data_IF_520476156177
#
_entry.id   IF_520476156177
#
_cell.length_a   1.000
_cell.length_b   1.000
_cell.length_c   1.000
_cell.angle_alpha   90.00
_cell.angle_beta   90.00
_cell.angle_gamma   90.00
#
_symmetry.space_group_name_H-M   'P 1'
#
loop_
_entity.id
_entity.type
_entity.pdbx_description
1 polymer ?
#
# COMPACT_ATOMS: atom_id res chain seq x y z
N UNK A 1 -6.95 -19.46 -2.42
CA UNK A 1 -7.55 -18.93 -3.16
C UNK A 1 -8.48 -17.53 -2.97
N UNK A 2 -8.24 -16.23 -2.61
CA UNK A 2 -8.98 -15.69 -1.68
C UNK A 2 -10.95 -15.59 -1.92
N UNK A 3 -11.65 -15.64 -1.21
CA UNK A 3 -12.96 -15.71 -1.10
C UNK A 3 -13.61 -14.41 -1.40
N UNK A 4 -13.61 -13.13 -2.75
CA UNK A 4 -13.83 -12.53 -2.58
C UNK A 4 -15.33 -11.33 -2.30
N UNK A 5 -16.00 -12.81 -2.06
CA UNK A 5 -17.25 -12.39 -1.78
C UNK A 5 -17.12 -12.45 -0.11
N UNK A 6 -16.50 -12.17 0.93
CA UNK A 6 -16.05 -12.60 2.12
C UNK A 6 -15.92 -11.21 2.76
N UNK A 7 -16.87 -10.48 3.70
CA UNK A 7 -16.34 -9.36 4.33
C UNK A 7 -14.97 -9.86 5.23
N UNK A 8 -14.25 -9.21 5.49
CA UNK A 8 -13.23 -9.08 6.12
C UNK A 8 -13.25 -8.07 7.37
N UNK A 9 -12.39 -8.30 8.36
CA UNK A 9 -11.58 -7.72 9.08
C UNK A 9 -10.76 -8.01 10.05
N UNK A 10 -9.54 -7.13 9.28
CA UNK A 10 -8.20 -7.70 9.77
C UNK A 10 -7.96 -7.72 10.66
N UNK A 11 -8.38 -6.58 11.84
CA UNK A 11 -7.97 -6.55 13.15
C UNK A 11 -8.62 -7.75 13.66
N UNK A 12 -9.33 -8.13 13.65
CA UNK A 12 -10.52 -9.10 14.21
C UNK A 12 -10.21 -10.28 14.12
N UNK A 13 -9.85 -10.72 12.94
CA UNK A 13 -9.00 -11.77 12.21
C UNK A 13 -7.80 -12.18 13.08
N UNK A 14 -6.83 -11.06 12.60
CA UNK A 14 -5.89 -11.23 13.67
C UNK A 14 -5.71 -11.66 15.05
N UNK A 15 -6.72 -10.78 15.81
CA UNK A 15 -6.58 -10.75 17.41
C UNK A 15 -7.32 -12.28 17.46
N UNK A 16 -8.41 -12.75 16.50
CA UNK A 16 -8.56 -14.56 16.67
C UNK A 16 -7.20 -15.17 16.49
N UNK A 17 -7.00 -15.19 15.70
CA UNK A 17 -5.99 -16.48 15.45
C UNK A 17 -4.57 -16.13 16.30
N UNK A 18 -4.09 -14.74 17.10
CA UNK A 18 -3.20 -14.96 17.81
C UNK A 18 -3.90 -15.21 19.30
N UNK A 19 -4.99 -14.77 19.78
CA UNK A 19 -5.79 -15.22 20.86
C UNK A 19 -5.13 -14.32 22.01
N UNK A 20 -5.77 -14.45 23.01
CA UNK A 20 -5.97 -13.35 24.47
C UNK A 20 -4.38 -13.24 24.68
N UNK A 21 -3.92 -12.20 25.16
CA UNK A 21 -3.28 -11.61 25.61
C UNK A 21 -1.64 -10.90 25.10
N UNK A 22 -2.01 -10.84 23.99
CA UNK A 22 -1.27 -9.54 22.94
C UNK A 22 -2.31 -8.77 22.48
N UNK A 23 -2.25 -7.47 22.01
CA UNK A 23 -2.63 -6.61 21.41
C UNK A 23 -1.81 -5.87 19.81
N UNK A 24 -2.87 -6.68 19.04
CA UNK A 24 -2.07 -6.60 17.69
C UNK A 24 -2.58 -5.27 16.19
N UNK A 25 -1.35 -5.33 15.89
CA UNK A 25 -1.58 -4.45 14.62
C UNK A 25 -1.59 -5.39 13.69
N UNK A 26 -2.06 -4.92 12.17
CA UNK A 26 -1.96 -4.72 11.23
C UNK A 26 -1.82 -3.76 9.78
N UNK A 27 -1.76 -4.33 8.32
CA UNK A 27 -1.61 -3.74 7.77
C UNK A 27 -2.37 -3.03 6.56
N UNK A 28 -3.77 -3.43 6.67
CA UNK A 28 -4.66 -3.67 6.09
C UNK A 28 -5.69 -2.64 7.05
N UNK A 29 -6.66 -1.90 6.44
CA UNK A 29 -7.75 -1.12 6.80
C UNK A 29 -8.99 -1.85 7.75
N UNK A 30 -9.25 -1.71 8.41
CA UNK A 30 -10.43 -2.80 9.25
C UNK A 30 -11.35 -1.94 9.41
N UNK A 31 -12.94 -2.70 9.52
CA UNK A 31 -14.33 -1.94 9.92
C UNK A 31 -14.08 -1.82 12.08
N UNK A 32 -15.09 -0.18 12.29
CA UNK A 32 -15.52 0.25 11.40
C UNK A 32 -14.95 1.65 10.50
N UNK A 33 -15.36 2.16 9.60
CA UNK A 33 -15.18 3.75 9.62
C UNK A 33 -14.83 4.16 10.34
N UNK A 34 -13.61 4.87 9.64
CA UNK A 34 -13.06 5.84 11.08
C UNK A 34 -13.51 7.70 10.62
N UNK A 35 -14.14 8.40 11.26
CA UNK A 35 -14.70 9.57 10.70
C UNK A 35 -14.05 10.57 11.22
N UNK A 36 -12.94 10.79 12.16
CA UNK A 36 -12.30 11.82 12.68
C UNK A 36 -11.32 12.34 11.84
N UNK A 37 -11.17 13.87 11.92
CA UNK A 37 -9.92 14.18 10.86
C UNK A 37 -8.56 14.65 11.81
N UNK A 38 -8.09 14.91 10.61
CA UNK A 38 -7.82 14.71 9.49
C UNK A 38 -7.54 13.76 8.30
N UNK A 39 -7.83 12.75 8.63
CA UNK A 39 -7.31 11.30 7.91
C UNK A 39 -8.56 10.84 7.46
N UNK A 40 -10.14 10.97 7.98
CA UNK A 40 -11.23 10.38 7.86
C UNK A 40 -10.90 9.30 7.37
N UNK A 41 -9.89 7.82 8.12
CA UNK A 41 -9.33 7.03 8.06
C UNK A 41 -8.69 5.88 9.51
N UNK A 42 -8.26 5.30 9.53
CA UNK A 42 -7.85 3.83 10.40
C UNK A 42 -5.93 4.59 10.53
N UNK A 43 -5.37 3.76 11.65
CA UNK A 43 -4.04 3.60 11.02
C UNK A 43 -3.89 2.80 11.72
N UNK A 44 -3.73 1.54 10.92
CA UNK A 44 -3.69 0.05 11.45
C UNK A 44 -2.28 -0.47 12.11
N UNK A 45 -1.36 0.20 11.48
CA UNK A 45 -0.48 -0.38 11.76
C UNK A 45 0.23 0.19 13.86
N UNK A 46 -0.36 1.49 13.78
CA UNK A 46 -0.28 2.54 14.94
C UNK A 46 0.26 1.58 16.36
N UNK A 47 1.23 1.97 16.52
CA UNK A 47 1.79 0.60 18.00
C UNK A 47 1.11 1.39 19.09
N UNK A 48 0.05 2.02 19.50
CA UNK A 48 -0.61 2.40 20.60
C UNK A 48 -2.04 1.43 21.28
N UNK A 49 -1.11 1.14 22.29
CA UNK A 49 -1.89 -0.03 22.91
C UNK A 49 -3.42 0.39 23.26
N UNK A 50 -4.19 -0.64 22.72
CA UNK A 50 -5.77 -1.00 22.83
C UNK A 50 -6.30 -1.22 24.24
N UNK A 51 -5.47 -2.75 24.40
CA UNK A 51 -5.24 -3.15 25.49
C UNK A 51 -4.68 -4.21 26.76
N UNK A 52 -4.66 -4.75 27.26
CA UNK A 52 -4.00 -4.93 28.35
C UNK A 52 -2.68 -6.17 27.76
N UNK A 53 -1.77 -6.28 27.22
CA UNK A 53 -0.49 -7.03 26.58
C UNK A 53 -0.03 -6.30 25.76
N UNK A 54 1.66 -6.50 25.56
CA UNK A 54 2.47 -6.55 24.65
C UNK A 54 1.46 -6.12 22.96
N UNK A 55 2.12 -4.94 22.84
CA UNK A 55 1.70 -4.70 21.12
C UNK A 55 2.75 -5.22 19.85
N UNK A 56 1.96 -6.49 19.29
CA UNK A 56 2.60 -6.90 18.43
C UNK A 56 2.21 -6.39 16.80
N UNK A 57 3.26 -6.12 16.30
CA UNK A 57 2.95 -4.74 15.06
C UNK A 57 3.72 -6.00 13.60
N UNK A 58 3.85 -5.07 12.63
CA UNK A 58 4.89 -5.59 11.75
C UNK A 58 5.89 -4.85 11.58
N UNK A 59 6.18 -4.08 12.17
CA UNK A 59 7.35 -3.36 12.25
C UNK A 59 8.08 -3.07 13.64
N UNK A 60 9.44 -2.60 13.44
CA UNK A 60 9.83 -2.85 15.05
C UNK A 60 9.82 -1.48 15.75
N UNK A 61 9.14 -0.67 15.88
CA UNK A 61 8.16 0.24 16.44
C UNK A 61 7.42 -0.40 17.76
N UNK A 62 6.85 -1.76 17.94
CA UNK A 62 5.99 -2.01 18.60
C UNK A 62 7.05 -2.91 20.02
N UNK A 63 5.92 -3.72 20.83
CA UNK A 63 7.01 -4.12 22.05
C UNK A 63 7.29 -5.53 21.59
N UNK A 64 6.75 -5.81 20.45
CA UNK A 64 6.72 -7.46 19.60
C UNK A 64 6.87 -7.02 18.11
N UNK A 65 7.66 -7.84 17.74
CA UNK A 65 7.23 -8.31 15.95
C UNK A 65 6.43 -9.14 15.90
N UNK A 66 5.11 -9.42 14.20
CA UNK A 66 4.79 -10.83 14.41
C UNK A 66 6.01 -11.62 13.69
N UNK A 67 6.98 -11.79 13.25
CA UNK A 67 8.49 -12.83 13.59
C UNK A 67 8.69 -12.78 14.62
N UNK A 68 8.60 -12.16 15.67
CA UNK A 68 9.14 -12.29 17.20
C UNK A 68 7.91 -13.62 17.55
N UNK A 69 6.63 -13.21 17.03
CA UNK A 69 5.78 -13.97 17.40
C UNK A 69 5.33 -15.06 16.51
N UNK A 70 5.70 -15.57 15.48
CA UNK A 70 6.19 -16.50 14.79
C UNK A 70 7.47 -17.61 15.48
N UNK A 71 8.26 -17.07 15.62
CA UNK A 71 9.49 -18.02 16.39
C UNK A 71 8.72 -18.10 17.38
N UNK A 72 7.97 -17.72 18.28
CA UNK A 72 7.54 -18.32 19.38
C UNK A 72 6.29 -19.30 18.79
N UNK A 73 5.58 -19.19 18.24
CA UNK A 73 4.27 -19.70 17.31
C UNK A 73 4.10 -19.94 16.35
N UNK A 74 5.00 -21.03 15.82
CA UNK A 74 5.30 -21.34 13.88
C UNK A 74 4.09 -21.32 13.59
N UNK A 75 3.03 -21.68 13.74
CA UNK A 75 1.43 -22.00 13.24
C UNK A 75 1.09 -20.67 12.71
N UNK A 76 1.13 -19.71 13.20
CA UNK A 76 0.91 -18.35 12.90
C UNK A 76 1.61 -17.79 10.95
N UNK A 77 2.35 -18.47 10.96
CA UNK A 77 3.71 -18.29 9.58
C UNK A 77 2.20 -17.75 8.35
N UNK A 78 1.79 -19.04 8.08
CA UNK A 78 1.10 -18.68 6.64
C UNK A 78 0.14 -17.79 6.86
N UNK A 79 -0.76 -17.22 7.79
CA UNK A 79 -1.58 -16.47 8.09
C UNK A 79 -0.84 -15.00 8.48
N UNK A 80 0.74 -14.57 8.76
CA UNK A 80 1.32 -13.60 8.73
C UNK A 80 2.15 -13.38 7.03
N UNK A 81 2.30 -14.41 6.68
CA UNK A 81 3.10 -13.87 5.40
C UNK A 81 1.72 -13.89 4.21
N UNK A 82 0.84 -14.38 4.11
CA UNK A 82 -0.68 -13.99 3.31
C UNK A 82 -0.92 -12.71 3.93
N UNK A 83 -0.64 -11.87 4.62
CA UNK A 83 -0.75 -10.28 5.39
C UNK A 83 0.40 -9.30 5.23
N UNK A 84 1.41 -10.40 4.91
CA UNK A 84 2.47 -9.01 4.86
C UNK A 84 2.90 -8.73 6.56
N UNK A 85 2.56 -9.42 7.07
CA UNK A 85 2.88 -9.29 9.00
C UNK A 85 4.00 -9.42 9.38
N UNK A 86 4.31 -10.61 8.88
CA UNK A 86 5.75 -11.48 9.07
C UNK A 86 5.93 -12.76 8.17
N UNK A 87 7.19 -13.55 8.53
CA UNK A 87 7.55 -14.53 7.51
C UNK A 87 7.49 -14.13 6.35
N UNK A 88 7.81 -12.40 5.56
CA UNK A 88 7.64 -12.00 4.61
C UNK A 88 7.63 -13.00 2.91
N UNK A 89 6.93 -13.19 2.14
CA UNK A 89 7.18 -13.35 0.70
C UNK A 89 8.46 -13.33 -0.04
N UNK A 90 8.89 -14.21 -0.77
CA UNK A 90 9.75 -13.13 -2.21
C UNK A 90 8.52 -12.68 -3.26
N UNK A 91 8.71 -11.81 -3.58
CA UNK A 91 8.18 -10.97 -4.69
C UNK A 91 8.02 -12.15 -5.93
N UNK A 92 7.05 -12.35 -6.31
CA UNK A 92 6.54 -12.87 -7.83
C UNK A 92 6.98 -12.55 -8.78
N UNK A 93 7.07 -13.12 -9.70
CA UNK A 93 8.29 -12.81 -11.10
C UNK A 93 6.93 -11.84 -12.09
N UNK A 94 7.77 -10.85 -11.86
CA UNK A 94 7.17 -9.56 -13.28
C UNK A 94 6.12 -10.32 -14.49
N UNK A 95 4.93 -10.08 -14.36
CA UNK A 95 4.11 -10.92 -15.57
C UNK A 95 4.58 -10.21 -16.74
N UNK A 96 4.04 -11.02 -17.78
CA UNK A 96 4.56 -11.08 -19.40
C UNK A 96 3.42 -9.68 -19.59
N UNK A 97 3.58 -8.57 -20.35
CA UNK A 97 3.10 -7.61 -20.78
C UNK A 97 2.16 -7.09 -19.56
N UNK A 98 2.58 -6.68 -18.36
CA UNK A 98 2.78 -5.93 -17.29
C UNK A 98 2.00 -4.53 -17.38
N UNK A 99 3.17 -3.70 -17.97
CA UNK A 99 3.22 -1.73 -18.14
C UNK A 99 1.26 -1.99 -18.98
N UNK A 100 0.55 -2.59 -19.84
CA UNK A 100 -0.78 -2.69 -20.54
C UNK A 100 -1.74 -2.82 -19.31
N UNK A 101 -1.76 -4.08 -18.45
CA UNK A 101 -2.54 -3.80 -16.99
C UNK A 101 -1.97 -2.98 -16.11
N UNK A 102 -0.76 -2.80 -15.89
CA UNK A 102 -0.80 -1.28 -14.91
C UNK A 102 -1.43 -0.62 -15.30
N UNK A 103 -1.32 -0.29 -16.63
CA UNK A 103 -1.98 1.32 -17.23
C UNK A 103 -3.83 1.77 -16.69
N UNK A 104 -4.15 0.08 -16.87
CA UNK A 104 -6.06 -0.06 -16.94
C UNK A 104 -6.27 -0.08 -15.66
N UNK A 105 -5.34 -0.89 -14.38
CA UNK A 105 -5.39 -0.83 -13.46
C UNK A 105 -5.33 0.60 -12.44
N UNK A 106 -4.37 1.44 -12.95
CA UNK A 106 -4.32 2.57 -12.18
C UNK A 106 -5.50 3.43 -12.88
N UNK A 107 -5.42 3.47 -13.98
CA UNK A 107 -7.07 3.94 -14.68
C UNK A 107 -8.20 3.96 -13.68
N UNK A 108 -8.61 2.07 -13.28
CA UNK A 108 -9.44 1.93 -12.22
C UNK A 108 -9.23 2.39 -10.86
N UNK A 109 -7.61 2.95 -10.60
CA UNK A 109 -7.48 2.91 -8.82
C UNK A 109 -8.08 4.48 -9.04
N UNK A 110 -7.98 5.34 -9.49
CA UNK A 110 -8.37 6.72 -9.73
C UNK A 110 -10.06 7.13 -9.54
N UNK A 111 -10.04 6.53 -10.92
CA UNK A 111 -11.77 7.05 -11.67
C UNK A 111 -12.54 6.54 -11.01
N UNK A 112 -12.44 5.11 -10.06
CA UNK A 112 -13.95 4.11 -9.58
C UNK A 112 -13.44 4.14 -7.66
N UNK A 113 -11.98 3.64 -7.36
CA UNK A 113 -12.02 3.26 -6.40
C UNK A 113 -11.90 4.24 -5.12
N UNK A 114 -11.19 5.22 -5.83
CA UNK A 114 -10.63 6.50 -5.10
C UNK A 114 -12.19 7.61 -5.19
N UNK A 115 -12.52 7.67 -6.26
CA UNK A 115 -13.49 8.40 -6.92
C UNK A 115 -14.81 7.87 -5.23
N UNK A 116 -15.01 7.02 -5.26
CA UNK A 116 -16.07 6.08 -4.74
C UNK A 116 -15.67 7.08 -3.25
N UNK A 117 -14.54 7.08 -2.42
CA UNK A 117 -14.14 7.73 -1.69
C UNK A 117 -14.54 9.11 -1.62
N UNK A 118 -13.74 9.80 -2.26
CA UNK A 118 -14.15 11.26 -2.50
C UNK A 118 -15.39 11.50 -2.77
N UNK A 119 -16.46 10.98 -3.34
CA UNK A 119 -17.70 10.99 -3.53
C UNK A 119 -17.95 11.24 -2.10
N UNK A 120 -17.84 10.48 -1.29
CA UNK A 120 -18.03 10.25 0.22
C UNK A 120 -17.82 11.61 1.22
N UNK A 121 -16.77 11.56 1.50
CA UNK A 121 -15.98 12.45 2.09
C UNK A 121 -14.74 13.42 1.91
N UNK A 122 -14.58 13.23 0.26
CA UNK A 122 -13.60 14.59 -0.36
C UNK A 122 -11.88 14.34 -0.04
N UNK A 123 -11.75 12.82 0.35
CA UNK A 123 -10.94 11.96 0.24
C UNK A 123 -10.71 11.23 -0.53
N UNK A 124 -9.43 11.00 -1.03
CA UNK A 124 -8.80 9.74 -2.27
C UNK A 124 -8.12 8.69 -2.13
N UNK A 125 -7.26 9.28 -0.87
CA UNK A 125 -5.98 8.29 -0.70
C UNK A 125 -6.51 6.36 -0.76
N UNK A 126 -5.60 5.83 -1.26
CA UNK A 126 -6.08 4.16 -0.98
C UNK A 126 -4.99 3.63 -0.01
N UNK A 127 -5.29 2.56 0.37
CA UNK A 127 -4.39 1.57 1.07
C UNK A 127 -4.12 0.25 0.25
N UNK A 128 -2.56 -0.65 1.02
CA UNK A 128 -3.13 -2.26 0.46
C UNK A 128 -3.90 -2.65 0.87
N UNK A 129 -4.45 -3.62 0.68
CA UNK A 129 -5.72 -4.19 1.21
C UNK A 129 -4.83 -5.52 0.19
N UNK A 130 -4.99 -6.82 1.72
CA UNK A 130 -5.07 -8.45 1.18
C UNK A 130 -5.06 -8.57 -0.48
N UNK A 131 -4.41 -8.73 -1.35
CA UNK A 131 -4.05 -9.23 -2.85
C UNK A 131 -4.40 -8.32 -3.80
N UNK A 132 -4.54 -7.01 -3.19
CA UNK A 132 -4.53 -5.91 -4.01
C UNK A 132 -4.29 -4.43 -3.20
N UNK A 133 -5.64 -3.61 -3.69
CA UNK A 133 -5.44 -2.27 -2.80
C UNK A 133 -6.88 -1.86 -3.04
N UNK A 134 -7.34 -0.78 -2.11
CA UNK A 134 -8.61 -0.07 -1.73
C UNK A 134 -8.93 0.73 -1.02
N UNK A 135 -9.63 1.57 -0.31
CA UNK A 135 -10.11 2.26 0.09
C UNK A 135 -9.82 1.76 1.71
N UNK A 136 -9.85 2.81 2.59
CA UNK A 136 -10.07 2.53 3.79
C UNK A 136 -11.61 2.60 4.08
N UNK A 137 -12.39 2.01 5.16
CA UNK A 137 -13.26 1.68 5.40
C UNK A 137 -14.02 3.56 5.51
N UNK A 138 -15.16 3.61 4.65
CA UNK A 138 -15.04 5.19 4.90
C UNK A 138 -17.20 5.29 4.73
N UNK A 139 -17.48 6.32 5.12
CA UNK A 139 -19.05 6.50 5.08
C UNK A 139 -19.86 5.66 5.66
N UNK A 140 -20.88 4.54 5.19
CA UNK A 140 -21.48 3.73 6.36
C UNK A 140 -20.44 2.29 6.58
N UNK A 141 -19.87 2.60 6.66
CA UNK A 141 -18.46 1.40 7.12
C UNK A 141 -18.58 0.44 5.90
N UNK A 142 -18.09 1.42 4.68
CA UNK A 142 -18.08 1.18 3.45
C UNK A 142 -16.21 0.86 3.00
N UNK A 143 -16.21 -0.14 2.42
CA UNK A 143 -15.07 -0.65 1.57
C UNK A 143 -15.00 -0.93 0.00
N UNK A 144 -14.32 -0.06 -0.60
CA UNK A 144 -14.51 -0.70 -2.00
C UNK A 144 -12.59 -1.01 -2.28
N UNK A 145 -12.72 -1.95 -3.05
CA UNK A 145 -11.42 -3.15 -3.10
C UNK A 145 -11.23 -3.63 -4.30
N UNK A 146 -9.76 -4.06 -4.76
CA UNK A 146 -9.51 -4.65 -5.61
C UNK A 146 -9.10 -5.54 -5.42
N UNK A 147 -9.10 -6.83 -5.83
CA UNK A 147 -7.74 -7.87 -5.03
C UNK A 147 -8.10 -8.86 -6.81
N UNK A 148 -6.83 -8.97 -6.91
CA UNK A 148 -6.88 -10.01 -8.48
C UNK A 148 -7.12 -8.84 -9.43
N UNK A 149 -8.31 -9.60 -10.23
CA UNK A 149 -9.28 -9.39 -11.13
C UNK A 149 -10.57 -9.24 -10.63
N UNK A 150 -10.71 -8.63 -9.84
CA UNK A 150 -11.67 -8.54 -9.10
C UNK A 150 -12.10 -7.04 -8.30
N UNK A 151 -13.08 -6.32 -8.56
CA UNK A 151 -13.94 -5.43 -7.76
C UNK A 151 -14.59 -5.84 -6.75
N UNK A 152 -14.62 -5.46 -5.31
CA UNK A 152 -15.13 -5.53 -4.24
C UNK A 152 -15.52 -4.74 -3.59
N UNK A 153 -17.22 -4.17 -3.33
CA UNK A 153 -17.39 -3.55 -2.09
C UNK A 153 -18.04 -4.59 -1.07
N UNK A 154 -17.18 -4.01 0.05
CA UNK A 154 -18.23 -4.59 1.73
C UNK A 154 -18.72 -3.55 2.31
N UNK A 155 -19.77 -4.01 2.50
CA UNK A 155 -20.50 -2.92 3.38
C UNK A 155 -20.97 -3.55 4.74
N UNK A 156 -20.68 -3.38 5.75
CA UNK A 156 -20.51 -4.05 7.12
C UNK A 156 -19.99 -5.40 7.06
N UNK A 157 -20.78 -6.09 7.53
CA UNK A 157 -20.79 -7.70 7.29
C UNK A 157 -20.84 -8.40 5.92
N UNK A 158 -20.97 -7.30 5.43
CA UNK A 158 -21.62 -8.22 3.76
C UNK A 158 -20.69 -7.89 2.68
N UNK A 159 -20.13 -8.55 1.54
CA UNK A 159 -19.12 -8.30 0.55
C UNK A 159 -19.53 -8.72 -0.29
N UNK A 160 -19.92 -8.39 -1.90
CA UNK A 160 -19.48 -8.99 -2.79
C UNK A 160 -18.82 -8.55 -3.77
N UNK A 161 -18.41 -9.37 -5.04
CA UNK A 161 -17.61 -9.00 -5.89
C UNK A 161 -18.00 -9.31 -7.33
N UNK A 162 -17.51 -8.51 -8.28
CA UNK A 162 -17.51 -8.80 -9.71
C UNK A 162 -15.98 -8.98 -10.72
N UNK A 163 -16.28 -9.35 -11.71
CA UNK A 163 -15.01 -9.46 -12.53
C UNK A 163 -14.88 -7.65 -12.84
N UNK A 164 -13.67 -7.26 -13.34
CA UNK A 164 -13.43 -5.77 -13.83
C UNK A 164 -13.43 -6.24 -15.09
N UNK A 165 -14.08 -5.13 -15.70
CA UNK A 165 -14.01 -5.58 -17.52
C UNK A 165 -13.71 -3.99 -18.17
N UNK A 166 -15.08 -3.26 -17.41
CA UNK A 166 -14.75 -1.71 -18.10
C UNK A 166 -15.45 -0.57 -16.50
N UNK A 167 -14.44 1.05 -17.08
CA UNK A 167 -14.63 1.73 -16.49
C UNK A 167 -16.52 1.53 -16.13
N UNK A 168 -17.15 1.59 -17.01
CA UNK A 168 -18.45 1.62 -16.41
C UNK A 168 -19.06 1.06 -15.89
N UNK A 169 -19.12 -0.42 -16.31
CA UNK A 169 -19.42 -1.71 -15.47
C UNK A 169 -18.83 -1.52 -13.91
N UNK A 170 -17.79 -0.76 -13.67
CA UNK A 170 -17.07 -0.67 -12.27
C UNK A 170 -18.01 0.21 -11.54
N UNK A 171 -18.22 1.29 -12.10
CA UNK A 171 -18.84 2.40 -11.47
C UNK A 171 -20.15 2.19 -11.20
N UNK A 172 -20.85 1.55 -12.22
CA UNK A 172 -22.30 0.88 -12.03
C UNK A 172 -22.30 0.05 -10.68
N UNK A 173 -21.26 -1.36 -10.98
CA UNK A 173 -21.23 -2.06 -9.79
C UNK A 173 -21.39 -1.54 -8.28
N UNK A 174 -20.17 -0.29 -8.57
CA UNK A 174 -19.71 0.20 -6.82
C UNK A 174 -20.88 1.77 -6.25
N UNK A 175 -21.53 1.87 -7.14
CA UNK A 175 -22.64 2.90 -7.31
C UNK A 175 -21.96 4.39 -7.41
N UNK A 176 -20.95 4.50 -8.23
CA UNK A 176 -20.21 6.02 -8.47
C UNK A 176 -19.73 5.95 -9.80
N UNK A 177 -20.29 7.64 -10.28
CA UNK A 177 -19.79 7.62 -11.58
C UNK A 177 -18.26 8.33 -12.15
N UNK A 178 -17.59 7.28 -12.99
CA UNK A 178 -16.09 7.09 -13.06
C UNK A 178 -15.74 8.54 -13.43
N UNK A 179 -14.98 8.84 -12.27
CA UNK A 179 -14.56 10.38 -12.27
C UNK A 179 -12.94 10.81 -12.58
N UNK A 180 -12.38 11.71 -12.27
CA UNK A 180 -10.91 12.49 -12.33
C UNK A 180 -11.06 12.97 -11.18
N UNK A 181 -11.62 13.54 -10.04
CA UNK A 181 -11.59 14.28 -8.96
C UNK A 181 -9.66 13.96 -8.25
N UNK A 182 -10.12 12.74 -8.11
CA UNK A 182 -8.79 11.98 -7.74
C UNK A 182 -7.66 11.88 -8.58
N UNK A 183 -7.70 12.55 -9.54
CA UNK A 183 -6.64 12.45 -10.88
C UNK A 183 -5.18 13.31 -10.12
N UNK A 184 -3.85 13.49 -10.66
CA UNK A 184 -2.98 14.02 -10.33
C UNK A 184 -2.53 14.24 -11.41
N UNK A 185 -1.22 15.07 -11.84
CA UNK A 185 -0.79 15.51 -12.68
C UNK A 185 -0.14 14.46 -14.06
N UNK A 186 0.10 13.32 -12.95
CA UNK A 186 0.67 11.77 -13.78
C UNK A 186 -0.16 10.91 -14.10
N UNK A 187 -1.62 11.22 -13.97
CA UNK A 187 -2.29 10.28 -14.07
C UNK A 187 -2.77 10.00 -15.09
N UNK A 188 -3.06 8.68 -15.46
CA UNK A 188 -3.41 8.36 -16.83
C UNK A 188 -4.84 9.13 -17.22
N UNK A 189 -5.22 9.71 -18.36
CA UNK A 189 -6.11 10.40 -19.00
C UNK A 189 -7.87 9.20 -18.74
N UNK A 190 -8.78 10.03 -18.61
CA UNK A 190 -9.74 8.67 -18.29
C UNK A 190 -9.81 8.09 -19.65
N UNK A 191 -9.83 9.09 -20.85
CA UNK A 191 -10.38 8.05 -22.22
C UNK A 191 -11.61 7.28 -22.13
N UNK A 192 -11.89 6.46 -23.19
CA UNK A 192 -13.85 5.79 -23.25
C UNK A 192 -13.61 4.88 -22.24
N UNK A 193 -14.69 5.40 -20.92
CA UNK A 193 -14.83 4.27 -19.98
C UNK A 193 -15.94 3.00 -20.59
N UNK A 194 -15.91 3.05 -21.73
CA UNK A 194 -16.65 1.65 -22.12
C UNK A 194 -15.49 0.69 -22.84
N UNK A 195 -14.14 0.95 -22.83
CA UNK A 195 -13.40 0.38 -23.37
C UNK A 195 -13.10 -0.69 -22.45
N UNK A 196 -12.47 -2.27 -22.89
CA UNK A 196 -12.32 -3.38 -22.26
C UNK A 196 -11.04 -2.75 -21.26
N UNK A 197 -11.23 -3.37 -20.62
CA UNK A 197 -9.81 -2.53 -18.93
C UNK A 197 -9.17 -4.38 -19.27
N UNK A 198 -7.77 -4.00 -19.39
CA UNK A 198 -6.51 -5.18 -19.09
C UNK A 198 -6.55 -5.92 -17.69
N UNK A 199 -7.12 -6.11 -17.13
CA UNK A 199 -7.61 -6.70 -15.89
C UNK A 199 -7.04 -8.04 -15.63
N UNK A 200 -5.91 -8.88 -16.34
CA UNK A 200 -5.10 -9.69 -15.90
C UNK A 200 -4.92 -10.19 -14.45
N UNK A 201 -5.61 -11.83 -13.96
CA UNK A 201 -5.26 -11.89 -12.35
C UNK A 201 -3.63 -11.65 -12.01
N UNK A 202 -2.93 -12.39 -12.81
CA UNK A 202 -1.54 -12.32 -12.39
C UNK A 202 -0.88 -11.03 -12.02
N UNK A 203 -1.41 -9.91 -12.99
CA UNK A 203 -1.13 -8.51 -12.87
C UNK A 203 -1.55 -7.75 -11.58
N UNK A 204 -3.17 -8.14 -11.48
CA UNK A 204 -3.60 -7.98 -10.11
C UNK A 204 -2.82 -8.36 -8.96
N UNK A 205 -2.88 -9.66 -8.48
CA UNK A 205 -1.95 -10.75 -7.40
C UNK A 205 -0.52 -10.23 -7.41
N UNK A 206 0.25 -9.49 -8.57
CA UNK A 206 1.38 -9.05 -8.53
C UNK A 206 1.36 -7.42 -7.93
N UNK A 207 0.22 -7.06 -8.24
CA UNK A 207 0.03 -5.52 -7.76
C UNK A 207 -0.34 -5.87 -6.09
N UNK A 208 -1.13 -6.61 -5.57
CA UNK A 208 -1.30 -6.73 -4.93
C UNK A 208 0.35 -7.50 -3.55
N UNK A 209 0.66 -8.09 -4.15
CA UNK A 209 2.16 -8.26 -3.98
C UNK A 209 3.41 -7.28 -3.74
N UNK A 210 3.10 -6.15 -4.56
CA UNK A 210 4.16 -5.18 -4.30
C UNK A 210 3.49 -4.16 -3.46
N UNK A 211 2.46 -4.12 -3.37
CA UNK A 211 2.10 -3.00 -2.09
C UNK A 211 1.79 -3.48 -0.81
N UNK A 212 1.44 -4.72 -0.82
CA UNK A 212 1.78 -5.19 0.69
C UNK A 212 3.77 -5.38 1.03
N UNK A 213 4.41 -5.54 0.12
CA UNK A 213 5.72 -5.40 0.96
C UNK A 213 5.93 -3.80 0.53
N UNK A 214 5.38 -3.19 -0.66
CA UNK A 214 5.81 -1.71 -0.01
C UNK A 214 4.83 -0.71 1.65
N UNK A 215 3.99 -1.48 1.22
CA UNK A 215 3.63 -1.07 2.40
C UNK A 215 4.00 -1.34 4.73
N UNK A 216 4.63 -2.90 4.16
CA UNK A 216 5.29 -3.31 4.96
C UNK A 216 6.69 -2.50 5.63
N UNK A 217 7.33 -2.13 3.95
CA UNK A 217 8.61 -1.52 4.11
C UNK A 217 8.26 -0.18 4.55
N UNK A 218 7.45 0.59 4.13
CA UNK A 218 7.21 1.98 4.28
C UNK A 218 6.69 2.19 6.14
N UNK A 219 6.07 1.36 6.72
CA UNK A 219 5.55 1.18 7.88
C UNK A 219 7.25 1.03 8.91
N UNK A 220 7.74 -0.23 8.46
CA UNK A 220 9.22 -0.22 9.08
C UNK A 220 9.87 0.80 9.34
N UNK A 221 10.35 1.70 7.84
CA UNK A 221 10.87 2.94 8.10
C UNK A 221 10.10 4.02 8.69
N UNK A 222 8.85 4.38 8.97
CA UNK A 222 8.23 5.17 9.29
C UNK A 222 8.13 5.10 11.18
N UNK A 223 8.43 4.03 11.82
CA UNK A 223 8.48 3.71 12.80
C UNK A 223 10.08 3.62 13.46
N UNK A 224 10.90 3.59 12.31
CA UNK A 224 12.53 3.54 12.92
C UNK A 224 12.55 4.30 13.48
N UNK A 225 13.42 4.07 14.53
CA UNK A 225 13.83 5.15 15.84
C UNK A 225 14.98 6.35 15.01
N UNK A 226 14.09 7.28 15.12
CA UNK A 226 15.12 8.58 14.93
C UNK A 226 14.68 9.04 13.03
N UNK A 227 13.49 8.81 12.87
CA UNK A 227 12.89 9.63 11.87
C UNK A 227 11.86 10.29 12.33
N UNK A 228 11.75 11.64 11.61
CA UNK A 228 11.70 12.73 12.01
C UNK A 228 10.29 12.83 10.96
N UNK A 229 8.77 13.56 11.82
CA UNK A 229 7.80 14.05 11.24
C UNK A 229 7.32 12.74 9.86
N UNK A 230 7.50 11.85 10.16
CA UNK A 230 6.99 10.93 8.85
C UNK A 230 5.49 10.81 9.08
N UNK A 231 4.85 10.93 7.80
CA UNK A 231 3.60 10.90 7.60
C UNK A 231 3.08 9.12 7.61
N UNK A 232 1.75 9.37 7.38
CA UNK A 232 0.96 8.22 7.75
C UNK A 232 1.32 7.26 6.00
N UNK A 233 1.24 6.40 5.76
CA UNK A 233 1.50 5.31 4.73
C UNK A 233 -0.19 5.70 3.91
N UNK A 234 0.31 5.68 2.88
CA UNK A 234 -0.74 5.97 1.70
C UNK A 234 -0.28 5.45 0.38
N UNK A 235 -1.22 4.90 -0.58
CA UNK A 235 -1.50 4.42 -1.72
C UNK A 235 -1.96 5.51 -2.60
N UNK A 236 -1.52 6.64 -3.07
CA UNK A 236 -1.85 7.83 -3.69
C UNK A 236 -2.23 7.28 -5.66
N UNK A 237 -3.67 7.50 -5.55
CA UNK A 237 -4.16 6.78 -6.37
C UNK A 237 -3.81 7.40 -7.55
N UNK A 238 -3.37 8.86 -8.13
CA UNK A 238 -3.06 9.88 -9.08
C UNK A 238 -1.49 9.34 -9.79
N UNK A 239 -0.21 8.94 -9.04
CA UNK A 239 0.75 8.25 -8.95
C UNK A 239 0.65 7.06 -8.64
N UNK A 240 -0.43 6.29 -8.44
CA UNK A 240 -0.81 4.88 -8.07
C UNK A 240 0.26 4.06 -7.54
N UNK A 241 1.28 4.36 -6.31
CA UNK A 241 2.27 3.65 -5.38
C UNK A 241 1.98 4.68 -3.96
N UNK A 242 2.17 3.19 -3.05
CA UNK A 242 2.08 3.41 -2.10
C UNK A 242 4.00 4.64 -1.51
N UNK A 243 3.52 5.42 -0.95
CA UNK A 243 4.62 6.48 -0.38
C UNK A 243 4.15 7.18 1.06
N UNK A 244 5.27 7.67 1.55
CA UNK A 244 5.65 8.39 3.36
C UNK A 244 6.11 9.59 2.74
N UNK A 245 6.23 10.66 2.91
CA UNK A 245 6.80 11.75 3.21
C UNK A 245 7.92 12.14 4.34
N UNK A 246 8.83 12.12 4.80
CA UNK A 246 9.57 11.97 6.14
C UNK A 246 10.87 13.26 5.77
N UNK A 247 11.23 13.53 7.38
CA UNK A 247 12.30 14.23 8.22
C UNK A 247 12.13 15.79 7.65
N UNK A 248 13.18 16.13 8.14
CA UNK A 248 12.79 17.95 8.80
C UNK A 248 12.88 18.97 7.16
N UNK A 249 11.51 19.19 6.88
CA UNK A 249 11.93 20.57 5.68
C UNK A 249 12.54 21.37 6.10
N UNK A 250 12.60 22.21 7.29
CA UNK A 250 12.77 23.56 7.61
C UNK A 250 14.59 23.04 7.55
N UNK A 251 14.85 21.92 7.53
CA UNK A 251 16.63 22.05 7.33
C UNK A 251 16.73 21.23 5.73
N UNK A 252 15.86 21.19 4.82
CA UNK A 252 15.98 20.69 3.73
C UNK A 252 16.18 19.46 3.44
N UNK A 253 16.16 18.75 4.76
CA UNK A 253 16.18 17.22 4.98
C UNK A 253 14.61 16.13 4.84
N UNK A 254 14.02 16.79 4.05
CA UNK A 254 12.79 15.82 3.75
C UNK A 254 12.48 15.39 2.79
N UNK A 255 12.14 14.01 1.98
CA UNK A 255 11.82 13.51 0.75
C UNK A 255 10.59 12.73 0.70
N UNK A 256 10.00 12.50 0.13
CA UNK A 256 9.42 10.96 -0.65
C UNK A 256 9.45 9.90 -0.41
N UNK A 257 9.36 8.89 0.18
CA UNK A 257 9.73 7.79 0.25
C UNK A 257 8.62 6.66 -0.47
N UNK A 258 8.67 6.20 -1.65
CA UNK A 258 7.88 5.25 -2.27
C UNK A 258 7.99 4.06 -2.92
N UNK A 259 6.64 3.57 -3.06
CA UNK A 259 6.93 2.28 -4.54
C UNK A 259 6.44 2.71 -5.48
N UNK A 260 6.60 2.75 -6.57
CA UNK A 260 5.89 2.88 -7.84
C UNK A 260 5.77 1.24 -8.50
N UNK A 261 4.63 1.14 -8.85
CA UNK A 261 4.32 0.07 -9.66
C UNK A 261 4.89 -0.30 -10.65
N UNK A 262 5.63 0.78 -11.41
CA UNK A 262 6.08 1.44 -12.84
C UNK A 262 5.37 2.45 -13.35
N UNK A 263 6.07 3.37 -14.25
CA UNK A 263 5.53 4.52 -14.78
C UNK A 263 6.12 4.55 -16.50
N UNK A 264 6.35 5.78 -17.20
CA UNK A 264 6.37 5.90 -18.46
C UNK A 264 7.80 6.27 -18.69
N UNK A 265 8.48 6.41 -17.09
CA UNK A 265 10.04 6.64 -16.99
C UNK A 265 10.69 5.27 -16.83
N UNK A 266 9.95 4.48 -15.89
CA UNK A 266 10.26 3.40 -15.75
C UNK A 266 9.43 2.27 -16.12
N UNK A 267 9.68 1.48 -17.34
CA UNK A 267 9.17 -0.15 -17.25
C UNK A 267 9.01 -1.06 -16.66
N UNK A 268 9.44 -1.35 -15.57
CA UNK A 268 9.62 -2.42 -13.78
C UNK A 268 9.57 -1.25 -12.80
N UNK A 269 8.42 -1.99 -12.40
CA UNK A 269 8.45 -1.29 -10.62
C UNK A 269 9.78 -1.42 -9.95
N UNK A 270 9.75 -0.37 -9.22
CA UNK A 270 10.75 0.33 -8.70
C UNK A 270 10.42 0.96 -7.09
N UNK A 271 11.53 0.90 -5.82
CA UNK A 271 11.39 1.80 -4.67
C UNK A 271 12.23 2.96 -4.71
N UNK A 272 11.69 4.11 -4.29
CA UNK A 272 12.28 5.59 -4.68
C UNK A 272 12.48 6.44 -3.33
N UNK A 273 13.79 7.28 -3.38
CA UNK A 273 13.86 8.43 -2.48
C UNK A 273 14.01 9.46 -3.55
N UNK A 274 12.92 10.80 -3.57
CA UNK A 274 12.45 11.81 -4.20
C UNK A 274 13.07 13.03 -2.63
N UNK A 275 14.19 13.70 -3.21
CA UNK A 275 14.63 14.99 -2.17
C UNK A 275 13.57 15.62 -2.56
N UNK A 276 13.05 16.43 -1.48
CA UNK A 276 12.59 17.90 -1.79
C UNK A 276 13.55 18.82 -1.42
N UNK A 277 14.75 18.94 -1.45
CA UNK A 277 15.54 19.83 -1.81
C UNK A 277 17.02 18.83 -2.47
N UNK A 278 18.32 20.08 -2.85
CA UNK A 278 19.08 19.39 -3.86
C UNK A 278 20.09 18.17 -2.61
N UNK A 279 20.73 17.23 -3.66
CA UNK A 279 21.30 16.41 -3.25
C UNK A 279 22.88 16.05 -3.82
N UNK A 280 23.35 15.36 -3.37
CA UNK A 280 24.98 15.35 -3.61
C UNK A 280 24.64 14.44 -5.06
N UNK A 281 25.22 14.91 -6.08
CA UNK A 281 25.17 14.24 -7.14
C UNK A 281 26.54 13.45 -7.12
N UNK A 282 27.63 13.42 -6.23
CA UNK A 282 28.67 12.71 -6.21
C UNK A 282 28.38 11.40 -5.37
N UNK A 283 27.73 11.31 -4.97
CA UNK A 283 27.09 10.25 -4.06
C UNK A 283 26.25 9.23 -5.13
N UNK A 284 26.82 8.36 -5.58
CA UNK A 284 26.37 7.21 -6.62
C UNK A 284 25.16 7.27 -5.96
N UNK A 285 24.59 6.68 -4.72
CA UNK A 285 23.20 6.71 -4.31
C UNK A 285 22.17 7.54 -5.04
N UNK A 286 22.34 8.87 -5.16
CA UNK A 286 21.49 9.14 -6.07
C UNK A 286 21.62 9.34 -7.28
N UNK A 287 21.17 8.54 -7.95
CA UNK A 287 21.27 7.69 -8.96
C UNK A 287 20.22 7.93 -10.44
N UNK A 288 19.20 8.71 -9.91
CA UNK A 288 18.01 9.34 -10.72
C UNK A 288 18.18 10.31 -11.59
N UNK A 289 17.69 10.60 -12.89
CA UNK A 289 18.01 11.61 -13.67
C UNK A 289 16.68 12.15 -13.83
N UNK A 290 15.51 11.44 -13.90
CA UNK A 290 14.31 12.27 -13.79
C UNK A 290 13.24 12.85 -13.20
N UNK A 291 14.23 12.66 -11.77
CA UNK A 291 13.90 13.30 -10.37
C UNK A 291 15.04 13.36 -9.58
N UNK A 292 14.86 14.54 -8.20
CA UNK A 292 16.25 14.92 -7.46
C UNK A 292 16.04 13.15 -6.36
N UNK A 293 16.45 12.61 -7.15
CA UNK A 293 16.63 11.54 -5.36
C UNK A 293 17.43 10.36 -6.27
N UNK A 294 16.66 9.23 -5.84
CA UNK A 294 17.53 7.91 -6.10
C UNK A 294 16.31 6.55 -5.93
N UNK A 295 16.86 5.56 -6.67
CA UNK A 295 15.55 4.28 -7.22
C UNK A 295 16.50 3.28 -6.65
N UNK A 296 15.93 2.11 -6.42
CA UNK A 296 16.29 0.63 -5.96
C UNK A 296 14.94 -0.08 -7.25
N UNK A 297 15.40 -0.37 -8.52
CA UNK A 297 14.78 -1.16 -9.33
C UNK A 297 14.71 -2.47 -8.93
N UNK A 298 12.90 -2.83 -9.55
CA UNK A 298 12.42 -4.70 -9.30
C UNK A 298 13.59 -5.69 -9.82
N UNK A 299 14.17 -5.44 -10.60
CA UNK A 299 14.97 -6.57 -10.51
C UNK A 299 16.62 -6.68 -9.54
N UNK A 300 16.83 -5.26 -9.41
CA UNK A 300 17.82 -4.99 -8.77
C UNK A 300 17.26 -5.61 -7.03
N UNK A 301 15.97 -5.36 -6.38
CA UNK A 301 15.23 -5.97 -5.61
C UNK A 301 15.38 -7.74 -5.16
N UNK A 302 14.89 -8.09 -6.95
CA UNK A 302 14.93 -9.40 -6.74
C UNK A 302 16.31 -10.22 -7.01
N UNK A 303 17.63 -9.78 -6.86
CA UNK A 303 18.80 -10.10 -6.73
C UNK A 303 18.79 -10.67 -5.11
N UNK A 304 18.62 -10.41 -4.48
CA UNK A 304 18.67 -10.01 -2.67
C UNK A 304 17.67 -11.42 -2.61
N UNK A 305 18.61 -11.58 -0.96
CA UNK A 305 17.87 -12.97 -0.68
C UNK A 305 16.69 -12.61 0.31
N UNK A 306 16.32 -11.24 0.71
CA UNK A 306 14.93 -10.80 1.40
C UNK A 306 14.56 -9.49 0.74
N UNK A 307 13.80 -9.63 -0.14
CA UNK A 307 13.42 -8.55 -0.62
C UNK A 307 12.87 -7.62 -0.10
N UNK A 308 12.22 -7.96 1.28
CA UNK A 308 11.61 -6.96 2.49
C UNK A 308 12.65 -6.02 3.04
N UNK A 309 13.79 -6.98 3.72
CA UNK A 309 15.19 -6.65 4.24
C UNK A 309 15.66 -5.26 3.46
N UNK A 310 16.20 -5.98 1.43
CA UNK A 310 16.52 -5.15 0.76
C UNK A 310 15.75 -3.66 0.73
N UNK A 311 14.40 -3.75 0.73
CA UNK A 311 13.54 -2.67 0.56
C UNK A 311 13.65 -1.50 1.80
N UNK A 312 13.99 -1.99 2.61
CA UNK A 312 13.90 -1.29 4.38
C UNK A 312 15.60 -0.99 4.21
N UNK A 313 16.53 -1.18 4.08
CA UNK A 313 17.66 -0.62 3.86
C UNK A 313 18.09 0.15 3.02
N UNK A 314 17.69 0.44 1.32
CA UNK A 314 17.44 1.17 0.79
C UNK A 314 16.69 2.27 0.97
N UNK A 315 15.68 2.23 1.91
CA UNK A 315 14.66 3.29 2.62
C UNK A 315 15.50 4.29 3.43
N UNK A 316 15.97 3.44 4.23
CA UNK A 316 16.83 3.75 5.88
C UNK A 316 18.24 4.57 4.87
N UNK A 317 19.03 3.78 4.06
CA UNK A 317 20.35 4.67 3.29
C UNK A 317 20.27 6.34 2.41
N UNK A 318 18.95 5.60 2.06
CA UNK A 318 18.61 7.05 1.94
C UNK A 318 18.15 8.01 2.68
N UNK A 319 17.45 7.88 3.81
CA UNK A 319 16.84 8.78 4.99
C UNK A 319 18.22 8.96 5.62
N UNK A 320 19.24 8.36 6.01
CA UNK A 320 20.49 8.56 6.51
C UNK A 320 21.12 9.57 5.89
N UNK A 321 21.32 9.22 4.76
CA UNK A 321 21.98 10.26 3.85
C UNK A 321 21.43 12.00 3.53
N UNK A 322 20.39 12.27 4.15
CA UNK A 322 19.58 13.32 3.85
C UNK A 322 19.56 13.79 5.39
N UNK A 323 19.90 12.86 6.04
CA UNK A 323 20.24 13.55 7.81
C UNK A 323 21.36 14.03 7.92
N UNK A 324 22.37 13.76 7.65
CA UNK A 324 23.88 14.23 7.63
C UNK A 324 24.04 15.62 7.73
#
# INVERSE_FOLDING_TARGET
>A
MIDHAVAHDPDAEAAAVVGDGYDVRVLEPSPPAVDDPPFWADDPAHPSSRGAGPVVAPHSGADLTWDDLIAARPGLADFASDRWLGARPQLPVLPPNYASALFDYHRLAYSVVAEARYQCNGKFGLRYVRGGFGTPFFGDDVQVRVAGDRLVVQEAGQARAAPITTLREAGEFVGVDPGTTAREHDSPELGDIDRPLDARVEAGEFLGAWFGLATAALEELRFSPGVADPERVQLWPGHFDPAIAAGDAESGRRATYGFSPGDHSHDEPYIYVAAWDDVDRSDPFWNEEDFNGASLSYSALCAAEDHCGAAVDFLRDGYARLSR
#
